data_IF_298194984849
#
_entry.id   IF_298194984849
#
_cell.length_a   1.000
_cell.length_b   1.000
_cell.length_c   1.000
_cell.angle_alpha   90.00
_cell.angle_beta   90.00
_cell.angle_gamma   90.00
#
_symmetry.space_group_name_H-M   'P 1'
#
loop_
_entity.id
_entity.type
_entity.pdbx_description
1 polymer ?
#
# COMPACT_ATOMS: atom_id res chain seq x y z
N UNK A 1 -74.02 -1.55 -46.04
CA UNK A 1 -72.63 -1.38 -44.73
C UNK A 1 -72.08 -0.08 -45.28
N UNK A 2 -71.98 1.08 -44.43
CA UNK A 2 -71.33 2.46 -44.17
C UNK A 2 -70.56 2.37 -45.02
N UNK A 3 -70.11 3.77 -46.02
CA UNK A 3 -70.66 5.02 -46.16
C UNK A 3 -68.66 5.15 -46.02
N UNK A 4 -68.12 6.08 -46.69
CA UNK A 4 -68.60 6.72 -47.77
C UNK A 4 -67.96 8.31 -47.84
N UNK A 5 -67.32 8.54 -49.08
CA UNK A 5 -66.83 9.87 -49.60
C UNK A 5 -64.99 10.93 -49.32
N UNK A 6 -64.58 10.90 -50.84
CA UNK A 6 -63.79 11.64 -50.97
C UNK A 6 -64.06 13.11 -50.05
N UNK A 7 -62.78 14.29 -50.18
CA UNK A 7 -62.22 15.05 -50.10
C UNK A 7 -60.91 15.56 -50.78
N UNK A 8 -60.67 16.00 -51.96
CA UNK A 8 -59.56 16.79 -53.34
C UNK A 8 -59.56 18.31 -52.50
N UNK A 9 -58.91 19.07 -52.34
CA UNK A 9 -58.43 20.18 -52.72
C UNK A 9 -57.30 20.99 -52.06
N UNK A 10 -56.43 21.43 -53.03
CA UNK A 10 -55.44 22.86 -52.34
C UNK A 10 -54.14 22.73 -52.65
N UNK A 11 -54.18 23.41 -53.70
CA UNK A 11 -53.12 24.36 -54.89
C UNK A 11 -52.55 25.15 -54.08
N UNK A 12 -51.47 25.43 -53.58
CA UNK A 12 -50.59 26.90 -53.66
C UNK A 12 -49.46 26.57 -53.81
N UNK A 13 -48.84 27.56 -55.10
CA UNK A 13 -47.10 27.67 -55.66
C UNK A 13 -46.43 28.75 -54.28
N UNK A 14 -44.92 28.45 -54.52
CA UNK A 14 -44.16 29.74 -54.75
C UNK A 14 -42.98 29.44 -54.57
N UNK A 15 -42.02 29.98 -55.67
CA UNK A 15 -40.94 30.32 -55.88
C UNK A 15 -39.17 29.72 -55.30
N UNK A 16 -38.21 29.69 -56.54
CA UNK A 16 -37.53 29.74 -56.85
C UNK A 16 -36.24 30.29 -55.68
N UNK A 17 -35.00 30.10 -54.99
CA UNK A 17 -34.27 31.08 -54.86
C UNK A 17 -32.84 29.82 -55.23
N UNK A 18 -31.87 30.04 -56.01
CA UNK A 18 -30.38 29.68 -55.56
C UNK A 18 -30.14 30.62 -54.84
N UNK A 19 -29.24 29.75 -54.06
CA UNK A 19 -28.36 30.51 -53.28
C UNK A 19 -27.20 30.09 -52.90
N UNK A 20 -25.62 30.32 -53.52
CA UNK A 20 -24.50 30.19 -53.35
C UNK A 20 -23.40 30.17 -52.29
N UNK A 21 -23.02 29.36 -51.98
CA UNK A 21 -21.74 29.42 -50.79
C UNK A 21 -21.62 29.86 -49.48
N UNK A 22 -20.91 28.92 -48.47
CA UNK A 22 -20.27 28.71 -47.83
C UNK A 22 -19.49 27.48 -47.25
N UNK A 23 -17.95 27.62 -47.86
CA UNK A 23 -17.20 26.53 -47.16
C UNK A 23 -16.84 26.91 -45.80
N UNK A 24 -17.51 25.73 -44.56
CA UNK A 24 -17.67 25.55 -43.68
C UNK A 24 -16.11 25.39 -43.69
N UNK A 25 -14.94 26.11 -43.24
CA UNK A 25 -13.43 25.40 -42.39
C UNK A 25 -14.16 24.87 -41.38
N UNK A 26 -14.00 23.30 -41.16
CA UNK A 26 -14.07 23.10 -39.83
C UNK A 26 -12.57 23.29 -39.22
N UNK A 27 -12.60 24.88 -38.23
CA UNK A 27 -11.53 25.03 -37.54
C UNK A 27 -11.72 23.86 -36.57
N UNK A 28 -10.66 22.96 -36.16
CA UNK A 28 -10.18 21.52 -35.54
C UNK A 28 -9.70 22.85 -34.11
N UNK A 29 -10.59 22.52 -33.19
CA UNK A 29 -10.29 23.41 -32.12
C UNK A 29 -9.18 22.72 -31.27
N UNK A 30 -7.63 23.19 -30.64
CA UNK A 30 -7.34 22.25 -30.12
C UNK A 30 -7.62 21.81 -29.10
N UNK A 31 -8.16 20.59 -28.80
CA UNK A 31 -8.80 19.77 -27.92
C UNK A 31 -7.33 20.03 -26.71
N UNK A 32 -7.56 20.83 -25.68
CA UNK A 32 -6.60 21.12 -24.54
C UNK A 32 -6.74 19.46 -23.92
N UNK A 33 -5.60 18.65 -23.48
CA UNK A 33 -5.38 17.68 -23.04
C UNK A 33 -5.27 18.47 -21.31
N UNK A 34 -6.22 17.58 -20.60
CA UNK A 34 -6.05 18.09 -19.50
C UNK A 34 -4.87 17.53 -18.93
N UNK A 35 -3.63 18.12 -18.69
CA UNK A 35 -2.70 17.32 -17.58
C UNK A 35 -3.18 16.75 -16.62
N UNK A 36 -3.36 15.67 -16.50
CA UNK A 36 -4.26 14.69 -15.59
C UNK A 36 -2.88 15.23 -14.60
N UNK A 37 -4.05 15.86 -13.32
CA UNK A 37 -3.21 16.05 -12.14
C UNK A 37 -2.94 14.86 -11.13
N UNK A 38 -1.22 14.45 -10.93
CA UNK A 38 -1.44 13.10 -10.15
C UNK A 38 -1.30 13.54 -8.67
N UNK A 39 -1.98 12.59 -8.47
CA UNK A 39 -2.54 12.55 -6.96
C UNK A 39 -0.81 12.29 -5.95
N UNK A 40 -0.62 13.22 -5.17
CA UNK A 40 0.44 12.55 -4.62
C UNK A 40 0.71 11.86 -3.67
N UNK A 41 1.27 11.11 -3.41
CA UNK A 41 1.52 10.12 -2.04
C UNK A 41 2.71 9.43 -2.04
N UNK A 42 2.91 9.73 -0.66
CA UNK A 42 4.34 9.57 0.17
C UNK A 42 4.06 7.83 0.69
N UNK A 43 4.74 6.72 0.96
CA UNK A 43 4.67 5.34 0.95
C UNK A 43 5.56 5.16 1.53
N UNK A 44 5.41 5.04 3.05
CA UNK A 44 6.71 4.18 3.71
C UNK A 44 6.77 2.76 4.20
N UNK A 45 8.10 2.64 3.92
CA UNK A 45 8.27 1.00 3.86
C UNK A 45 8.46 0.11 5.02
N UNK A 46 8.27 -0.65 5.80
CA UNK A 46 8.94 -1.10 7.14
C UNK A 46 10.05 -1.52 6.74
N UNK A 47 10.74 -1.70 6.30
CA UNK A 47 12.67 -1.64 6.10
C UNK A 47 13.50 -1.05 5.05
N UNK A 48 14.69 -1.25 5.32
CA UNK A 48 15.37 -0.92 4.21
C UNK A 48 15.01 -1.52 2.62
N UNK A 49 15.40 -0.86 1.72
CA UNK A 49 15.56 -1.40 0.35
C UNK A 49 16.28 -2.57 0.21
N UNK A 50 15.38 -4.08 0.19
CA UNK A 50 15.46 -5.10 -0.53
C UNK A 50 14.50 -6.02 -1.38
N UNK A 51 15.06 -6.58 -1.65
CA UNK A 51 14.16 -7.95 -2.76
C UNK A 51 12.60 -7.83 -2.58
N UNK A 52 12.25 -8.30 -1.15
CA UNK A 52 10.91 -8.33 -0.25
C UNK A 52 9.97 -7.03 -1.00
N UNK A 53 11.00 -5.58 -1.74
CA UNK A 53 9.96 -4.13 -1.94
C UNK A 53 10.22 -4.11 -3.33
N UNK A 54 11.11 -5.26 -4.24
CA UNK A 54 11.29 -4.95 -5.69
C UNK A 54 9.82 -4.47 -6.60
N UNK A 55 8.42 -5.44 -6.30
CA UNK A 55 7.70 -4.62 -6.80
C UNK A 55 7.10 -3.41 -7.00
N UNK A 56 7.16 -2.62 -6.07
CA UNK A 56 7.08 -1.22 -5.77
C UNK A 56 7.87 -0.33 -6.64
N UNK A 57 8.86 -0.36 -6.28
CA UNK A 57 10.05 0.20 -7.03
C UNK A 57 9.93 -0.07 -8.91
N UNK A 58 9.51 -1.38 -8.79
CA UNK A 58 9.36 -1.60 -10.81
C UNK A 58 8.13 -1.24 -10.85
N UNK A 59 7.07 -0.95 -9.57
CA UNK A 59 6.13 -0.53 -10.18
C UNK A 59 6.07 0.86 -10.40
N UNK A 60 7.13 2.06 -10.36
CA UNK A 60 7.55 2.59 -10.56
C UNK A 60 8.15 3.51 -10.94
N UNK A 61 9.23 2.12 -11.77
CA UNK A 61 9.90 2.31 -12.83
C UNK A 61 9.02 2.46 -14.26
N UNK A 62 8.67 1.36 -13.99
CA UNK A 62 7.15 1.01 -14.98
C UNK A 62 6.20 1.78 -15.43
N UNK A 63 5.98 3.09 -14.96
CA UNK A 63 5.16 3.98 -14.62
C UNK A 63 4.18 3.80 -14.37
N UNK A 64 3.85 2.39 -13.74
CA UNK A 64 2.14 2.07 -13.06
C UNK A 64 1.39 2.82 -12.06
N UNK A 65 2.33 3.36 -11.33
CA UNK A 65 1.64 4.63 -10.57
C UNK A 65 1.04 6.07 -11.62
N UNK A 66 2.07 6.40 -12.36
CA UNK A 66 1.47 7.35 -13.41
C UNK A 66 0.31 7.22 -13.97
N UNK A 67 0.65 5.51 -14.53
CA UNK A 67 -0.67 5.37 -14.91
C UNK A 67 -1.92 5.06 -14.38
N UNK A 68 -2.07 5.06 -13.07
CA UNK A 68 -3.03 4.86 -11.93
C UNK A 68 -3.25 6.39 -11.66
N UNK A 69 -2.83 7.63 -12.06
CA UNK A 69 -3.26 9.01 -12.18
C UNK A 69 -2.00 9.11 -10.42
N UNK A 70 -1.36 8.18 -9.69
CA UNK A 70 -0.36 8.48 -8.76
C UNK A 70 0.64 8.96 -9.44
N UNK A 71 1.70 9.87 -8.34
CA UNK A 71 2.94 10.53 -7.86
C UNK A 71 3.28 9.90 -6.81
N UNK A 72 3.98 8.71 -6.56
CA UNK A 72 4.37 8.06 -5.52
C UNK A 72 5.97 7.98 -5.07
N UNK A 73 5.96 8.52 -3.76
CA UNK A 73 7.36 9.19 -3.36
C UNK A 73 7.34 7.77 -2.25
N UNK A 74 8.36 6.42 -2.55
CA UNK A 74 8.76 5.53 -1.75
C UNK A 74 10.10 6.15 -0.57
N UNK A 75 9.43 5.99 0.93
CA UNK A 75 10.61 6.36 1.91
C UNK A 75 10.57 5.13 2.17
N UNK A 76 12.70 4.94 2.51
CA UNK A 76 12.80 3.90 2.83
C UNK A 76 12.41 3.43 4.37
N UNK A 77 12.24 2.80 4.84
CA UNK A 77 12.08 1.94 6.54
C UNK A 77 13.29 1.45 7.67
N UNK A 78 13.18 1.35 8.39
CA UNK A 78 14.31 0.47 9.22
C UNK A 78 14.24 0.11 10.43
N UNK A 79 14.81 -0.15 11.39
CA UNK A 79 15.22 -1.02 12.76
C UNK A 79 13.96 0.30 13.50
N UNK A 80 14.36 1.82 12.99
CA UNK A 80 14.24 2.89 14.38
C UNK A 80 12.93 3.61 14.02
N UNK A 81 11.97 2.79 12.07
CA UNK A 81 10.89 3.79 12.05
C UNK A 81 9.56 2.66 12.40
N UNK A 82 8.87 3.41 12.68
CA UNK A 82 6.96 2.54 12.73
C UNK A 82 6.52 3.20 11.84
N UNK A 83 5.95 2.59 10.20
CA UNK A 83 5.25 3.01 9.42
C UNK A 83 3.95 3.47 10.15
N UNK A 84 3.09 2.97 10.88
CA UNK A 84 1.95 3.29 11.76
C UNK A 84 2.14 4.65 12.08
N UNK A 85 3.42 4.83 12.69
CA UNK A 85 3.52 6.28 13.61
C UNK A 85 3.61 7.27 12.58
N UNK A 86 4.32 7.03 11.31
CA UNK A 86 4.44 7.94 10.28
C UNK A 86 3.78 8.27 9.92
N UNK A 87 2.54 7.30 9.50
CA UNK A 87 1.44 7.40 8.86
C UNK A 87 0.24 8.16 9.50
N UNK A 88 0.44 7.83 10.69
CA UNK A 88 -0.19 8.72 11.62
C UNK A 88 -0.50 10.00 12.16
N UNK A 89 1.27 10.26 12.09
CA UNK A 89 1.61 11.63 12.12
C UNK A 89 1.45 12.55 10.92
N UNK A 90 0.89 12.02 9.72
CA UNK A 90 0.56 13.00 8.70
C UNK A 90 2.10 12.97 7.27
N UNK A 91 3.60 12.15 8.02
CA UNK A 91 4.25 12.26 7.16
C UNK A 91 3.97 10.83 5.98
N UNK A 92 3.21 10.49 5.99
CA UNK A 92 3.35 9.34 4.72
C UNK A 92 1.32 9.20 5.13
N UNK A 93 0.89 8.82 3.40
CA UNK A 93 -0.74 8.29 2.87
C UNK A 93 -0.16 6.86 3.27
N UNK A 94 0.01 6.10 3.09
CA UNK A 94 0.57 4.95 2.93
C UNK A 94 1.59 4.14 3.59
N UNK A 95 1.67 3.47 4.78
CA UNK A 95 2.68 2.23 5.02
C UNK A 95 2.47 1.19 4.77
N UNK A 96 3.93 0.08 4.72
CA UNK A 96 4.02 -1.33 4.43
C UNK A 96 4.24 -1.28 6.04
N UNK A 97 3.66 -2.17 6.44
CA UNK A 97 4.13 -3.36 7.41
C UNK A 97 3.92 -5.03 7.94
N UNK A 98 3.94 -5.44 9.67
CA UNK A 98 3.33 -6.06 9.46
C UNK A 98 1.77 -6.30 10.15
N UNK A 99 0.92 -7.05 9.85
CA UNK A 99 -0.52 -6.95 10.37
C UNK A 99 -0.43 -7.04 11.82
N UNK A 100 0.46 -7.85 12.46
CA UNK A 100 0.04 -7.43 13.98
C UNK A 100 0.74 -5.93 14.42
N UNK A 101 1.08 -5.70 13.95
CA UNK A 101 1.78 -4.12 14.36
C UNK A 101 0.85 -3.27 13.95
N UNK A 102 0.23 -2.99 13.07
CA UNK A 102 -0.99 -2.50 12.90
C UNK A 102 -2.17 -3.00 13.66
N UNK A 103 -2.64 -3.65 14.06
CA UNK A 103 -3.40 -4.24 15.05
C UNK A 103 -3.41 -3.50 16.67
N UNK A 104 -1.68 -3.61 17.09
CA UNK A 104 -1.19 -3.15 17.79
C UNK A 104 -1.83 -1.49 18.26
N UNK A 105 -1.56 -0.87 17.30
CA UNK A 105 -1.32 0.45 17.49
C UNK A 105 -2.97 0.99 16.63
N UNK A 106 -3.60 0.50 16.07
CA UNK A 106 -5.47 0.75 16.70
C UNK A 106 -5.98 0.01 17.86
N UNK A 107 -5.40 -1.13 18.28
CA UNK A 107 -5.50 -1.18 19.81
C UNK A 107 -5.35 -0.16 20.86
N UNK A 108 -4.15 0.61 20.39
CA UNK A 108 -3.90 1.86 20.80
C UNK A 108 -4.52 3.49 20.84
N UNK A 109 -5.74 2.66 20.11
CA UNK A 109 -6.43 3.83 19.19
C UNK A 109 -5.78 4.60 18.31
N UNK A 110 -5.08 4.24 17.19
CA UNK A 110 -4.59 4.65 16.08
C UNK A 110 -5.82 4.69 14.63
N UNK A 111 -5.97 5.65 14.24
CA UNK A 111 -7.02 5.48 13.35
C UNK A 111 -6.23 4.64 11.58
N UNK A 112 -6.08 4.20 11.99
CA UNK A 112 -5.22 3.29 10.68
C UNK A 112 -6.13 2.01 10.02
N UNK A 113 -6.10 2.06 9.03
CA UNK A 113 -6.94 1.15 7.79
C UNK A 113 -6.22 0.30 7.26
N UNK A 114 -6.24 -0.87 7.50
CA UNK A 114 -5.81 -2.18 6.40
C UNK A 114 -6.28 -1.81 4.65
N UNK A 115 -6.05 -1.93 3.93
CA UNK A 115 -6.36 -1.54 2.85
C UNK A 115 -5.42 -2.61 1.96
N UNK A 116 -4.76 -3.41 2.21
CA UNK A 116 -4.41 -4.83 1.01
C UNK A 116 -3.61 -5.52 2.30
N UNK A 117 -3.68 -6.51 1.78
CA UNK A 117 -2.73 -8.02 2.07
C UNK A 117 -1.56 -8.62 0.90
N UNK A 118 -0.49 -7.73 1.32
CA UNK A 118 0.58 -8.32 0.29
C UNK A 118 1.23 -9.93 0.41
N UNK A 119 1.23 -9.92 2.27
CA UNK A 119 1.90 -11.68 2.22
C UNK A 119 0.83 -12.34 3.22
N UNK A 120 0.69 -13.40 2.76
CA UNK A 120 -0.48 -13.96 3.88
C UNK A 120 0.22 -14.20 4.84
N UNK A 121 1.42 -14.86 4.68
CA UNK A 121 2.21 -15.32 6.32
C UNK A 121 3.26 -14.34 6.87
N UNK A 122 3.86 -14.41 7.70
CA UNK A 122 4.78 -13.49 8.56
C UNK A 122 6.30 -14.16 7.57
N UNK A 123 7.41 -13.39 7.25
CA UNK A 123 8.25 -13.61 6.67
C UNK A 123 9.62 -14.04 7.90
N UNK A 124 9.11 -13.28 9.50
CA UNK A 124 10.12 -12.92 10.56
C UNK A 124 10.21 -14.55 10.29
N UNK A 125 11.43 -14.27 11.34
CA UNK A 125 12.55 -15.78 10.98
C UNK A 125 13.55 -15.32 12.14
N UNK A 126 13.72 -16.39 13.38
CA UNK A 126 14.71 -16.81 13.92
C UNK A 126 15.64 -17.61 13.90
N UNK A 127 16.89 -16.89 14.08
CA UNK A 127 18.25 -17.43 13.64
C UNK A 127 19.09 -18.06 14.88
N UNK A 128 19.74 -19.13 14.93
CA UNK A 128 20.86 -19.73 15.82
C UNK A 128 21.91 -20.27 14.94
N UNK A 129 23.04 -20.28 15.83
CA UNK A 129 23.71 -21.18 15.55
C UNK A 129 23.70 -22.69 15.49
N UNK A 130 23.99 -23.75 15.05
CA UNK A 130 23.99 -24.95 14.63
C UNK A 130 24.29 -25.42 16.17
N UNK A 131 25.44 -25.29 16.48
CA UNK A 131 26.32 -25.76 17.83
C UNK A 131 25.66 -25.10 18.66
N UNK A 132 24.31 -24.36 19.03
CA UNK A 132 23.94 -23.71 19.96
C UNK A 132 23.44 -24.64 20.42
N UNK A 133 22.44 -25.13 19.73
CA UNK A 133 21.79 -26.85 19.86
C UNK A 133 19.95 -25.85 19.95
N UNK A 134 20.08 -24.81 19.61
CA UNK A 134 18.73 -23.71 20.06
C UNK A 134 18.04 -23.96 18.45
N UNK A 135 17.39 -25.20 18.87
CA UNK A 135 16.28 -25.39 17.33
C UNK A 135 14.99 -25.99 17.80
N UNK A 136 14.02 -24.83 18.95
CA UNK A 136 13.08 -24.73 19.41
C UNK A 136 12.77 -23.74 20.44
N UNK A 137 11.96 -22.94 20.01
CA UNK A 137 11.62 -21.61 21.00
C UNK A 137 12.08 -22.05 22.85
N UNK A 138 11.35 -23.06 22.92
CA UNK A 138 11.72 -23.59 24.76
C UNK A 138 13.29 -23.87 24.57
N UNK A 139 13.88 -24.05 24.25
CA UNK A 139 15.36 -24.32 24.34
C UNK A 139 15.94 -22.48 24.00
N UNK A 140 14.74 -21.40 24.26
CA UNK A 140 15.65 -19.86 24.39
C UNK A 140 15.64 -19.25 25.45
N UNK A 141 14.79 -20.09 26.28
CA UNK A 141 14.71 -20.52 27.77
C UNK A 141 16.02 -19.91 28.47
N UNK A 142 16.05 -18.66 29.18
CA UNK A 142 17.36 -17.94 30.25
C UNK A 142 18.31 -17.62 29.64
N UNK A 143 18.02 -17.89 27.86
CA UNK A 143 18.65 -16.62 26.83
C UNK A 143 18.87 -15.53 26.35
N UNK A 144 19.66 -14.64 25.72
CA UNK A 144 19.28 -13.55 25.28
C UNK A 144 18.81 -13.81 24.05
N UNK A 145 17.67 -13.14 23.35
CA UNK A 145 17.08 -13.12 21.80
C UNK A 145 16.61 -11.98 21.50
N UNK A 146 17.67 -11.55 20.33
CA UNK A 146 17.28 -10.49 19.67
C UNK A 146 16.29 -10.17 18.51
N UNK A 147 15.64 -9.21 19.04
CA UNK A 147 14.62 -8.25 18.30
C UNK A 147 14.81 -7.05 17.76
N UNK A 148 14.41 -6.72 16.38
CA UNK A 148 14.39 -5.01 16.01
C UNK A 148 13.35 -4.45 17.06
N UNK A 149 12.50 -4.99 17.85
CA UNK A 149 11.36 -4.14 18.35
C UNK A 149 10.81 -3.57 17.32
N UNK A 150 9.91 -2.93 17.73
CA UNK A 150 8.86 -1.04 17.17
C UNK A 150 7.83 -2.21 16.17
N UNK A 151 7.19 -3.12 16.21
CA UNK A 151 6.75 -3.81 15.74
C UNK A 151 7.30 -5.69 15.10
N UNK A 152 8.53 -5.69 15.10
CA UNK A 152 8.89 -6.63 14.61
C UNK A 152 9.03 -8.18 16.02
N UNK A 153 8.36 -7.47 16.99
CA UNK A 153 8.56 -8.51 18.21
C UNK A 153 7.13 -9.21 18.64
N UNK A 154 6.19 -8.89 17.81
CA UNK A 154 4.64 -10.02 18.22
C UNK A 154 4.91 -11.09 18.13
N UNK A 155 5.26 -11.12 16.94
CA UNK A 155 5.51 -13.29 16.62
C UNK A 155 6.37 -14.31 17.56
N UNK A 156 7.45 -13.27 18.03
CA UNK A 156 8.25 -13.49 19.04
C UNK A 156 7.78 -13.55 19.99
N UNK A 157 7.45 -13.14 20.55
CA UNK A 157 6.74 -12.87 21.80
C UNK A 157 5.62 -13.72 21.94
N UNK A 158 4.68 -13.46 21.25
CA UNK A 158 3.13 -14.76 21.13
C UNK A 158 4.11 -16.48 20.93
N UNK A 159 5.10 -16.74 20.51
CA UNK A 159 5.65 -17.78 20.53
C UNK A 159 6.29 -18.32 21.85
N UNK A 160 7.23 -17.00 22.28
CA UNK A 160 7.68 -17.22 23.72
C UNK A 160 6.84 -17.32 25.22
N UNK A 161 5.55 -16.78 24.76
CA UNK A 161 4.50 -16.88 25.68
C UNK A 161 4.17 -17.99 25.99
N UNK A 162 3.42 -18.98 24.56
CA UNK A 162 3.39 -20.25 24.26
C UNK A 162 4.56 -21.24 25.19
N UNK A 163 5.65 -20.59 25.06
CA UNK A 163 6.55 -21.51 25.65
C UNK A 163 6.99 -21.47 27.10
N UNK A 164 5.82 -20.49 27.74
CA UNK A 164 6.09 -20.17 28.81
C UNK A 164 6.74 -19.62 29.51
N UNK A 165 7.00 -18.55 28.66
CA UNK A 165 8.25 -17.45 29.22
C UNK A 165 7.54 -15.87 29.04
N UNK A 166 7.74 -14.91 29.52
CA UNK A 166 7.26 -13.52 29.69
C UNK A 166 8.00 -12.63 28.99
N UNK A 167 8.02 -12.47 27.24
CA UNK A 167 9.10 -11.91 27.16
C UNK A 167 9.15 -10.18 27.26
N UNK A 168 7.74 -10.09 27.82
CA UNK A 168 7.89 -8.35 27.98
C UNK A 168 8.07 -8.05 29.06
N UNK A 169 8.40 -8.73 30.09
CA UNK A 169 9.08 -8.37 31.80
C UNK A 169 9.99 -9.28 31.46
N UNK A 170 10.83 -9.50 30.46
CA UNK A 170 11.84 -10.88 30.97
C UNK A 170 12.00 -11.75 31.71
N UNK A 171 11.19 -12.15 31.89
CA UNK A 171 10.89 -13.34 32.85
C UNK A 171 11.34 -15.14 31.86
N UNK A 172 12.30 -15.68 31.94
CA UNK A 172 12.12 -17.03 31.53
C UNK A 172 13.23 -16.33 29.85
N UNK A 173 13.43 -15.14 29.75
CA UNK A 173 14.32 -15.18 28.52
C UNK A 173 14.26 -13.29 28.38
N UNK A 174 15.85 -13.25 28.01
CA UNK A 174 15.83 -11.45 27.50
C UNK A 174 15.64 -11.34 26.76
N UNK A 175 14.94 -10.51 26.45
CA UNK A 175 14.68 -9.50 24.88
C UNK A 175 15.90 -8.43 24.91
N UNK A 176 16.68 -8.49 23.91
CA UNK A 176 17.78 -7.57 23.51
C UNK A 176 17.09 -6.70 22.12
N UNK A 177 17.46 -5.37 21.84
CA UNK A 177 17.21 -4.38 21.22
C UNK A 177 18.03 -5.14 20.09
N UNK A 178 18.14 -5.53 18.65
CA UNK A 178 18.90 -5.87 18.10
C UNK A 178 19.34 -4.83 17.35
N UNK A 179 20.50 -4.22 16.69
CA UNK A 179 21.35 -3.31 16.47
C UNK A 179 20.99 -3.88 14.06
N UNK A 180 21.00 -2.80 13.87
CA UNK A 180 20.44 -3.02 12.19
C UNK A 180 21.63 -4.03 11.74
N UNK A 181 22.96 -3.86 11.91
CA UNK A 181 24.26 -4.88 11.99
C UNK A 181 24.36 -6.16 11.84
N UNK A 182 23.25 -6.72 13.25
CA UNK A 182 23.52 -7.85 13.34
C UNK A 182 24.42 -8.01 14.40
N UNK A 183 25.22 -7.13 14.61
CA UNK A 183 26.61 -7.83 15.77
C UNK A 183 26.27 -7.97 17.08
N UNK A 184 25.20 -8.11 17.18
CA UNK A 184 24.85 -8.86 18.82
C UNK A 184 24.62 -10.46 18.62
N UNK A 185 24.86 -10.76 17.56
CA UNK A 185 24.30 -12.40 16.43
C UNK A 185 25.78 -12.75 16.46
N UNK A 186 26.75 -11.84 15.71
CA UNK A 186 28.24 -12.42 15.59
C UNK A 186 29.30 -12.15 16.23
#
# INVERSE_FOLDING_TARGET
MKHGRYWIGGVAAFAAAIGIWAAVGTAATPTKHSEQKLTKITFQLKWVTQAQFAGYYAAAAKGFYKKAGLDVKIRVGGPDISPEQVVAGGQAQMGLDWLPSLMSARDQGLKLINIAQVFTRSGMTEISWKDSGINTIAKMRGKKVGNWLLGNEFELFAALARAGMDPVHNKGVTIVKQPFAMNLFL
#
